data_IF_488049184049
#
_entry.id   IF_488049184049
#
_cell.length_a   1.000
_cell.length_b   1.000
_cell.length_c   1.000
_cell.angle_alpha   90.00
_cell.angle_beta   90.00
_cell.angle_gamma   90.00
#
_symmetry.space_group_name_H-M   'P 1'
#
loop_
_entity.id
_entity.type
_entity.pdbx_description
1 polymer ?
#
# COMPACT_ATOMS: atom_id res chain seq x y z
N UNK A 1 37.44 2.03 0.68
CA UNK A 1 36.04 2.16 0.73
C UNK A 1 36.02 1.09 1.28
N UNK A 2 35.37 1.14 2.74
CA UNK A 2 34.83 -0.27 3.60
C UNK A 2 33.71 -0.25 3.00
N UNK A 3 33.21 -1.35 2.58
CA UNK A 3 31.79 -2.28 2.29
C UNK A 3 30.67 -1.99 3.14
N UNK A 4 29.57 -1.23 3.05
CA UNK A 4 28.74 -0.67 4.18
C UNK A 4 28.13 -2.16 4.47
N UNK A 5 28.17 -2.53 6.10
CA UNK A 5 27.80 -3.58 6.61
C UNK A 5 26.25 -3.61 6.47
N UNK A 6 25.99 -4.94 6.52
CA UNK A 6 24.41 -5.55 5.64
C UNK A 6 23.81 -5.23 7.21
N UNK A 7 22.32 -4.88 7.20
CA UNK A 7 21.77 -4.37 8.19
C UNK A 7 21.16 -5.54 8.51
N UNK A 8 20.81 -5.67 10.04
CA UNK A 8 20.25 -7.04 10.25
C UNK A 8 18.92 -7.74 9.35
N UNK A 9 18.30 -6.49 8.88
CA UNK A 9 16.97 -7.35 8.12
C UNK A 9 17.34 -7.48 6.77
N UNK A 10 18.46 -7.39 5.99
CA UNK A 10 19.01 -7.65 4.98
C UNK A 10 19.65 -9.42 5.91
N UNK A 11 20.26 -9.22 6.53
CA UNK A 11 20.51 -10.77 6.93
C UNK A 11 19.73 -11.62 7.13
N UNK A 12 18.43 -11.17 7.30
CA UNK A 12 17.26 -11.85 8.28
C UNK A 12 16.45 -12.63 6.63
N UNK A 13 16.26 -11.39 5.83
CA UNK A 13 15.64 -12.16 4.17
C UNK A 13 16.56 -12.72 3.25
N UNK A 14 17.77 -12.92 4.04
CA UNK A 14 18.44 -13.83 3.07
C UNK A 14 18.91 -15.38 3.63
N UNK A 15 18.85 -14.86 4.75
CA UNK A 15 18.74 -16.49 5.51
C UNK A 15 17.80 -16.92 5.43
N UNK A 16 16.23 -16.59 4.86
CA UNK A 16 14.74 -17.59 5.02
C UNK A 16 14.78 -18.42 4.01
N UNK A 17 13.94 -19.40 4.86
CA UNK A 17 12.95 -20.17 3.71
C UNK A 17 12.46 -19.80 2.74
N UNK A 18 12.15 -20.12 1.90
CA UNK A 18 11.09 -19.46 0.21
C UNK A 18 9.86 -20.49 1.50
N UNK A 19 8.66 -19.80 0.88
CA UNK A 19 7.06 -19.93 1.44
C UNK A 19 6.71 -18.88 2.04
N UNK A 20 6.64 -17.34 1.77
CA UNK A 20 5.99 -16.62 2.93
C UNK A 20 6.08 -15.14 2.41
N UNK A 21 6.11 -13.88 2.52
CA UNK A 21 6.21 -12.82 2.18
C UNK A 21 7.86 -12.27 2.62
N UNK A 22 8.53 -12.87 2.98
CA UNK A 22 9.91 -12.63 3.48
C UNK A 22 10.79 -13.38 2.17
N UNK A 23 10.47 -14.55 2.20
CA UNK A 23 10.66 -15.54 0.89
C UNK A 23 10.54 -14.70 -1.06
N UNK A 24 9.87 -13.93 -0.76
CA UNK A 24 9.17 -13.02 -1.64
C UNK A 24 10.48 -12.11 -1.68
N UNK A 25 10.66 -10.76 -0.30
CA UNK A 25 11.87 -10.30 -0.51
C UNK A 25 13.39 -10.64 -0.83
N UNK A 26 13.04 -11.98 -0.32
CA UNK A 26 14.97 -12.52 -0.72
C UNK A 26 14.98 -12.99 -2.48
N UNK A 27 13.58 -13.19 -3.52
CA UNK A 27 13.72 -13.30 -4.81
C UNK A 27 14.08 -11.73 -4.94
N UNK A 28 13.24 -10.61 -4.54
CA UNK A 28 13.51 -9.24 -5.11
C UNK A 28 15.06 -9.03 -5.20
N UNK A 29 15.22 -9.31 -3.75
CA UNK A 29 16.95 -9.11 -3.81
C UNK A 29 17.35 -9.55 -4.67
N UNK A 30 17.67 -10.88 -5.04
CA UNK A 30 18.22 -11.63 -5.81
C UNK A 30 17.95 -10.88 -7.48
N UNK A 31 16.59 -10.80 -7.78
CA UNK A 31 16.47 -10.38 -9.07
C UNK A 31 17.12 -8.84 -9.83
N UNK A 32 17.23 -8.53 -8.38
CA UNK A 32 17.73 -6.81 -8.36
C UNK A 32 19.37 -6.59 -8.42
N UNK A 33 19.97 -7.55 -8.12
CA UNK A 33 21.41 -7.64 -8.45
C UNK A 33 21.38 -8.16 -9.85
N UNK A 34 20.76 -9.61 -10.33
CA UNK A 34 20.90 -9.79 -12.14
C UNK A 34 20.25 -8.80 -12.64
N UNK A 35 19.45 -7.61 -12.60
CA UNK A 35 19.13 -6.97 -13.88
C UNK A 35 20.39 -5.41 -13.30
N UNK A 36 21.24 -5.76 -12.16
CA UNK A 36 22.01 -4.43 -12.27
C UNK A 36 21.30 -3.09 -11.66
N UNK A 37 20.51 -2.83 -11.47
CA UNK A 37 19.70 -1.81 -10.87
C UNK A 37 20.37 -1.33 -9.35
N UNK A 38 21.80 -1.10 -9.83
CA UNK A 38 22.54 0.10 -8.78
C UNK A 38 21.85 1.15 -8.76
N UNK A 39 21.76 1.79 -7.13
CA UNK A 39 21.14 3.35 -7.71
C UNK A 39 22.28 4.03 -8.16
N UNK A 40 22.06 4.77 -8.77
CA UNK A 40 22.73 5.57 -10.18
C UNK A 40 23.42 6.91 -8.86
N UNK A 41 22.79 7.16 -7.95
CA UNK A 41 23.01 8.58 -7.74
C UNK A 41 24.02 8.36 -6.55
N UNK A 42 25.13 8.06 -6.86
CA UNK A 42 26.36 8.10 -6.07
C UNK A 42 26.72 7.85 -4.57
N UNK A 43 25.39 7.13 -4.34
CA UNK A 43 25.76 6.99 -2.23
C UNK A 43 25.93 5.48 -2.06
N UNK A 44 25.60 5.11 -3.01
CA UNK A 44 26.04 3.99 -3.24
C UNK A 44 25.64 2.26 -3.08
N UNK A 45 24.38 2.82 -2.38
CA UNK A 45 23.48 1.66 -1.78
C UNK A 45 22.12 1.51 -2.54
N UNK A 46 21.38 0.39 -3.00
CA UNK A 46 20.13 0.14 -2.82
C UNK A 46 19.28 -0.32 -1.66
N UNK A 47 18.55 0.28 -1.35
CA UNK A 47 17.87 0.13 -0.15
C UNK A 47 16.58 -0.63 -0.82
N UNK A 48 16.21 -2.02 -0.39
CA UNK A 48 15.02 -3.00 -0.30
C UNK A 48 13.97 -2.22 0.64
N UNK A 49 13.08 -2.01 -0.39
CA UNK A 49 11.88 -1.95 0.58
C UNK A 49 10.82 -2.95 0.53
N UNK A 50 10.84 -3.78 2.01
CA UNK A 50 9.94 -4.63 2.62
C UNK A 50 8.41 -3.92 2.67
N UNK A 51 7.41 -4.46 2.43
CA UNK A 51 6.31 -3.38 2.82
C UNK A 51 5.25 -4.63 2.51
N UNK A 52 3.93 -4.40 2.47
CA UNK A 52 2.81 -5.14 2.58
C UNK A 52 1.75 -4.77 3.79
N UNK A 53 1.64 -5.58 4.50
CA UNK A 53 0.60 -5.48 5.65
C UNK A 53 1.15 -4.78 6.70
N UNK A 54 0.36 -3.64 6.83
CA UNK A 54 0.93 -2.48 7.73
C UNK A 54 0.74 -3.17 9.38
N UNK A 55 1.42 -3.06 10.25
CA UNK A 55 1.29 -3.50 11.22
C UNK A 55 0.69 -2.73 12.62
N UNK A 56 -0.45 -2.94 13.36
CA UNK A 56 -0.94 -2.09 14.09
C UNK A 56 -0.40 -2.39 15.70
N UNK A 57 -0.46 -1.47 16.02
CA UNK A 57 -0.23 -1.34 18.30
C UNK A 57 -1.07 -2.47 18.47
N UNK A 58 -0.42 -3.00 19.69
CA UNK A 58 -1.16 -3.65 20.41
C UNK A 58 -2.46 -2.86 20.94
N UNK A 59 -3.16 -2.87 21.36
CA UNK A 59 -4.40 -2.09 22.14
C UNK A 59 -4.17 -1.07 23.41
N UNK A 60 -4.02 0.11 23.56
CA UNK A 60 -3.66 0.71 24.38
C UNK A 60 -1.57 0.30 24.94
N UNK A 61 -1.05 -0.43 23.96
CA UNK A 61 0.29 0.02 23.94
C UNK A 61 0.64 0.75 22.63
N UNK A 62 2.29 1.10 22.38
CA UNK A 62 3.22 1.51 21.48
C UNK A 62 3.76 0.35 20.81
N UNK A 63 3.65 -0.65 21.35
CA UNK A 63 4.36 -2.08 20.55
C UNK A 63 3.52 -2.67 19.36
N UNK A 64 4.00 -2.79 18.62
CA UNK A 64 3.71 -4.12 17.16
C UNK A 64 2.78 -5.09 17.66
N UNK A 65 1.89 -5.33 17.60
CA UNK A 65 1.09 -6.68 17.28
C UNK A 65 1.83 -7.52 16.83
N UNK A 66 2.17 -8.63 17.52
CA UNK A 66 2.76 -9.83 16.88
C UNK A 66 2.35 -10.21 15.06
N UNK A 67 3.39 -11.07 14.35
CA UNK A 67 2.83 -10.90 12.67
C UNK A 67 1.64 -11.82 12.34
N UNK A 68 1.79 -13.24 12.97
CA UNK A 68 0.47 -13.97 13.04
C UNK A 68 -0.96 -12.99 13.42
N UNK A 69 -0.83 -12.29 14.21
CA UNK A 69 -1.91 -11.34 14.35
C UNK A 69 -2.67 -10.39 13.96
N UNK A 70 -1.43 -9.85 12.90
CA UNK A 70 -1.56 -8.86 12.18
C UNK A 70 -2.21 -9.68 10.53
N UNK A 71 -1.67 -10.69 10.30
CA UNK A 71 -1.90 -11.15 9.12
C UNK A 71 -3.49 -12.39 9.09
N UNK A 72 -3.56 -12.66 10.40
CA UNK A 72 -5.07 -13.31 11.47
C UNK A 72 -6.24 -12.06 10.82
N UNK A 73 -5.86 -10.92 11.54
CA UNK A 73 -6.90 -10.07 11.32
C UNK A 73 -7.42 -9.15 9.39
N UNK A 74 -5.89 -9.29 8.92
CA UNK A 74 -6.19 -9.39 7.09
C UNK A 74 -7.22 -10.13 6.70
N UNK A 75 -6.93 -11.45 6.93
CA UNK A 75 -7.58 -12.64 6.15
C UNK A 75 -8.60 -12.76 6.90
N UNK A 76 -9.36 -11.91 7.96
CA UNK A 76 -10.91 -12.12 8.51
C UNK A 76 -11.31 -10.67 8.13
N UNK A 77 -10.55 -9.92 7.69
CA UNK A 77 -11.45 -8.83 6.89
C UNK A 77 -11.80 -8.74 5.80
N UNK A 78 -13.18 -8.25 5.84
CA UNK A 78 -13.97 -8.98 4.66
C UNK A 78 -14.14 -7.54 2.97
N UNK A 79 -12.93 -6.43 3.42
CA UNK A 79 -12.72 -5.69 2.49
C UNK A 79 -11.27 -5.54 2.65
N UNK A 80 -10.21 -6.06 2.39
CA UNK A 80 -8.75 -6.07 2.63
C UNK A 80 -8.11 -5.16 1.61
N UNK A 81 -8.11 -4.25 2.20
CA UNK A 81 -7.71 -3.13 1.22
C UNK A 81 -5.84 -2.59 0.95
N UNK A 82 -5.47 -2.69 -0.18
CA UNK A 82 -4.17 -2.66 -0.46
C UNK A 82 -3.64 -1.07 -1.07
N UNK A 83 -2.81 -0.29 -0.86
CA UNK A 83 -2.78 1.01 -1.48
C UNK A 83 -1.42 0.57 -2.03
N UNK A 84 -1.77 1.06 -3.33
CA UNK A 84 -0.19 0.68 -4.22
C UNK A 84 0.44 1.89 -4.58
N UNK A 85 1.82 2.18 -4.27
CA UNK A 85 2.05 3.73 -4.46
C UNK A 85 3.42 3.62 -5.56
N UNK A 86 3.87 4.38 -6.01
CA UNK A 86 5.25 4.75 -6.98
C UNK A 86 6.55 3.65 -6.01
N UNK A 87 6.86 4.46 -5.34
CA UNK A 87 7.93 4.36 -4.10
C UNK A 87 7.99 4.98 -2.96
N UNK A 88 9.11 4.33 -2.65
CA UNK A 88 9.33 4.75 -1.17
C UNK A 88 10.33 6.40 -1.69
N UNK A 89 10.28 7.61 -0.78
CA UNK A 89 11.31 8.82 -0.26
C UNK A 89 12.67 8.36 0.53
N UNK A 90 13.21 7.05 0.09
CA UNK A 90 14.33 6.56 0.99
C UNK A 90 15.71 7.20 0.86
N UNK A 91 15.95 8.00 1.19
CA UNK A 91 17.61 8.85 1.07
C UNK A 91 18.48 8.39 2.26
N UNK A 92 19.56 7.42 1.50
CA UNK A 92 20.26 6.79 2.39
C UNK A 92 21.21 5.27 2.39
N UNK A 93 22.02 5.16 3.69
CA UNK A 93 22.52 3.93 3.21
C UNK A 93 21.71 3.01 3.71
N UNK A 94 21.07 2.83 4.12
CA UNK A 94 20.01 1.24 4.34
C UNK A 94 20.09 0.23 3.67
N UNK A 95 20.67 -0.70 3.73
CA UNK A 95 20.42 -1.77 2.55
C UNK A 95 18.87 -2.06 2.37
N UNK A 96 18.03 -2.51 3.45
CA UNK A 96 16.77 -2.46 3.70
C UNK A 96 15.64 -1.85 4.83
N UNK A 97 14.72 -1.60 4.67
CA UNK A 97 14.15 -0.63 5.29
C UNK A 97 12.56 -1.91 5.42
N UNK A 98 11.97 -1.99 6.72
CA UNK A 98 10.52 -2.81 6.91
C UNK A 98 9.42 -1.18 7.22
N UNK A 99 8.57 -0.89 5.81
CA UNK A 99 7.75 -0.05 6.26
C UNK A 99 6.64 -0.78 6.67
N UNK A 100 6.18 -2.14 6.75
CA UNK A 100 5.02 -2.62 7.77
C UNK A 100 5.71 -2.00 9.07
N UNK A 101 6.65 -1.56 9.67
CA UNK A 101 6.88 -1.38 11.11
C UNK A 101 6.35 -0.15 11.03
N UNK A 102 6.46 0.80 10.51
CA UNK A 102 5.94 2.56 10.23
C UNK A 102 5.52 2.84 11.38
N UNK A 103 4.43 2.36 11.63
CA UNK A 103 3.48 3.14 13.24
C UNK A 103 3.76 2.49 14.26
N UNK A 104 4.88 1.63 14.18
CA UNK A 104 4.46 0.85 16.07
C UNK A 104 6.21 0.85 16.42
N UNK A 105 6.33 1.21 17.48
CA UNK A 105 7.82 0.99 17.78
C UNK A 105 8.48 -0.50 18.06
N UNK A 106 9.54 -0.52 17.55
CA UNK A 106 10.78 -1.49 17.59
C UNK A 106 11.84 -1.68 18.57
N UNK A 107 12.33 -2.34 19.54
CA UNK A 107 13.65 -2.46 20.17
C UNK A 107 14.55 -1.49 19.93
N UNK A 108 15.15 -1.17 18.49
CA UNK A 108 16.20 -0.82 18.04
C UNK A 108 15.31 1.17 17.62
N UNK A 109 14.50 1.01 18.00
CA UNK A 109 13.82 2.38 17.75
C UNK A 109 13.72 3.75 18.51
N UNK A 110 14.50 3.23 19.81
CA UNK A 110 13.77 4.40 21.35
C UNK A 110 14.50 5.17 21.22
N UNK A 111 15.04 6.11 20.12
CA UNK A 111 15.51 7.93 20.07
C UNK A 111 13.98 8.45 20.01
N UNK A 112 14.47 9.96 21.13
CA UNK A 112 12.92 10.48 20.72
C UNK A 112 12.84 11.38 19.34
N UNK A 113 13.36 11.45 19.11
CA UNK A 113 13.36 12.15 17.26
C UNK A 113 12.48 10.51 16.56
N UNK A 114 12.93 9.70 16.65
CA UNK A 114 11.82 8.59 16.12
C UNK A 114 10.89 7.84 16.69
N UNK A 115 10.75 8.34 18.10
CA UNK A 115 9.22 8.17 18.75
C UNK A 115 8.56 9.35 18.67
N UNK A 116 9.03 10.48 18.40
CA UNK A 116 8.25 11.59 17.41
C UNK A 116 7.26 11.44 16.01
N UNK A 117 8.39 11.10 15.48
CA UNK A 117 7.79 11.40 14.05
C UNK A 117 7.16 10.08 13.75
N UNK A 118 7.22 8.62 14.89
CA UNK A 118 6.31 7.57 14.92
C UNK A 118 4.58 7.93 15.69
N UNK A 119 4.60 8.94 16.35
CA UNK A 119 3.74 9.56 17.12
C UNK A 119 3.19 10.63 16.14
N UNK A 120 3.85 11.41 15.19
CA UNK A 120 3.26 11.98 14.59
C UNK A 120 2.43 11.43 13.26
N UNK A 121 3.29 10.47 12.84
CA UNK A 121 2.09 9.05 11.87
C UNK A 121 1.05 9.12 12.19
N UNK A 122 1.49 8.60 13.50
CA UNK A 122 -0.10 7.77 14.47
C UNK A 122 -1.01 9.15 15.19
N UNK A 123 -0.81 10.26 15.08
CA UNK A 123 -1.94 10.81 15.12
C UNK A 123 -2.11 12.01 13.91
N UNK A 124 -1.73 11.39 12.39
CA UNK A 124 -2.07 12.03 11.28
C UNK A 124 -2.08 12.83 11.19
N UNK A 125 -1.05 13.59 11.56
CA UNK A 125 -0.33 15.02 11.51
C UNK A 125 0.70 14.58 9.89
N UNK A 126 1.00 13.86 9.36
CA UNK A 126 1.55 13.73 7.92
C UNK A 126 0.42 13.78 7.20
N UNK A 127 0.32 14.42 5.85
CA UNK A 127 -0.23 14.46 4.78
C UNK A 127 -0.24 13.36 4.23
N UNK A 128 0.18 12.24 3.89
CA UNK A 128 0.35 10.99 3.28
C UNK A 128 -0.26 10.29 4.00
N UNK A 129 -0.37 9.92 5.46
CA UNK A 129 -0.67 9.02 6.12
C UNK A 129 -2.64 9.69 6.47
N UNK A 130 -2.28 10.69 6.86
CA UNK A 130 -3.83 11.37 6.86
C UNK A 130 -5.06 11.06 5.50
N UNK A 131 -4.04 10.91 4.36
CA UNK A 131 -5.15 10.87 3.61
C UNK A 131 -5.53 9.44 3.05
N UNK A 132 -4.46 8.54 3.52
CA UNK A 132 -4.69 7.15 3.28
C UNK A 132 -5.92 6.65 4.43
N UNK A 133 -5.45 7.31 5.77
CA UNK A 133 -6.88 7.31 6.65
C UNK A 133 -7.98 7.66 6.46
N UNK A 134 -7.88 8.41 5.31
CA UNK A 134 -9.19 9.35 4.95
C UNK A 134 -9.82 8.44 4.20
N UNK A 135 -9.18 7.58 3.24
CA UNK A 135 -9.97 6.55 2.25
C UNK A 135 -10.16 5.43 2.74
N UNK A 136 -9.69 5.17 3.60
CA UNK A 136 -9.83 3.59 4.14
C UNK A 136 -10.70 3.55 4.91
N UNK A 137 -10.68 4.85 5.89
CA UNK A 137 -12.52 5.61 6.30
C UNK A 137 -13.50 5.18 5.88
N UNK A 138 -13.30 6.00 4.58
CA UNK A 138 -14.13 6.01 3.40
C UNK A 138 -14.54 4.96 2.57
N UNK A 139 -14.16 4.21 2.62
CA UNK A 139 -13.86 2.65 2.15
C UNK A 139 -14.51 1.71 3.20
N UNK A 140 -14.41 2.03 4.14
CA UNK A 140 -14.39 0.81 5.69
C UNK A 140 -16.33 1.00 5.83
N UNK A 141 -16.26 2.18 6.04
CA UNK A 141 -17.94 3.09 6.75
C UNK A 141 -19.04 3.26 5.58
N UNK A 142 -18.28 3.44 4.29
CA UNK A 142 -19.37 3.67 3.37
C UNK A 142 -20.17 2.38 2.96
N UNK A 143 -21.44 2.93 3.14
CA UNK A 143 -22.79 1.94 3.32
C UNK A 143 -23.88 2.48 2.25
N UNK A 144 -24.88 1.70 1.68
CA UNK A 144 -26.21 2.44 1.15
C UNK A 144 -26.78 3.79 1.79
N UNK A 145 -26.52 3.12 2.86
CA UNK A 145 -27.19 4.88 3.56
C UNK A 145 -26.39 5.41 4.59
N UNK A 146 -25.43 4.94 4.42
CA UNK A 146 -23.92 6.41 4.97
C UNK A 146 -23.25 6.21 3.88
N UNK A 147 -23.05 7.70 3.30
CA UNK A 147 -22.39 7.64 1.92
C UNK A 147 -20.61 8.43 2.34
N UNK A 148 -20.24 9.18 3.57
CA UNK A 148 -19.12 8.93 3.98
C UNK A 148 -18.56 10.38 3.47
N UNK A 149 -19.46 11.41 3.08
CA UNK A 149 -19.16 12.48 2.26
C UNK A 149 -17.87 13.76 2.88
N UNK A 150 -17.03 13.62 1.66
CA UNK A 150 -15.62 14.97 2.10
C UNK A 150 -15.83 15.85 2.93
N UNK A 151 -17.17 16.78 3.52
CA UNK A 151 -17.02 17.20 4.36
C UNK A 151 -16.97 16.26 5.89
N UNK A 152 -17.03 15.39 5.58
CA UNK A 152 -16.83 15.09 7.07
C UNK A 152 -15.75 14.39 7.87
N UNK A 153 -14.87 14.43 6.67
CA UNK A 153 -13.20 14.26 7.23
C UNK A 153 -12.63 15.01 8.05
N UNK A 154 -12.83 15.80 8.23
CA UNK A 154 -12.24 17.12 9.22
C UNK A 154 -13.52 17.00 10.51
N UNK A 155 -14.71 16.69 10.94
CA UNK A 155 -15.43 16.58 11.90
C UNK A 155 -15.09 15.20 12.87
N UNK A 156 -15.05 14.40 12.11
CA UNK A 156 -14.87 12.92 12.36
C UNK A 156 -13.49 12.45 12.47
N UNK A 157 -12.84 12.77 12.60
CA UNK A 157 -10.94 13.04 12.69
C UNK A 157 -10.84 11.95 13.72
N UNK A 158 -11.42 11.82 15.10
CA UNK A 158 -11.10 10.46 15.83
C UNK A 158 -11.59 9.37 15.41
N UNK A 159 -12.79 9.25 14.96
CA UNK A 159 -13.21 7.71 13.92
C UNK A 159 -12.34 7.51 12.92
N UNK A 160 -11.93 8.31 12.19
CA UNK A 160 -10.81 8.13 11.31
C UNK A 160 -9.77 7.39 12.19
N UNK A 161 -9.17 8.08 13.04
CA UNK A 161 -7.93 7.47 13.45
C UNK A 161 -8.26 6.48 14.27
N UNK A 162 -9.94 5.79 14.80
CA UNK A 162 -9.94 4.75 15.54
C UNK A 162 -10.36 3.69 14.17
N UNK A 163 -10.70 4.15 12.97
CA UNK A 163 -10.50 2.85 11.75
C UNK A 163 -9.11 2.74 11.51
N UNK A 164 -7.92 3.73 11.19
CA UNK A 164 -6.70 3.75 10.76
C UNK A 164 -5.93 3.05 11.81
N UNK A 165 -6.49 2.73 13.06
CA UNK A 165 -6.01 1.78 14.29
C UNK A 165 -6.54 0.39 14.16
N UNK A 166 -7.79 0.64 13.79
CA UNK A 166 -8.62 -0.85 14.39
C UNK A 166 -8.74 -1.92 12.75
N UNK A 167 -8.64 -0.77 11.46
CA UNK A 167 -9.17 -1.70 10.26
C UNK A 167 -7.46 -2.40 9.54
N UNK A 168 -7.14 -3.37 9.20
CA UNK A 168 -5.77 -3.86 8.61
C UNK A 168 -5.44 -2.95 7.34
N UNK A 169 -4.61 -3.04 6.44
CA UNK A 169 -4.76 -2.34 5.20
C UNK A 169 -3.08 -2.87 5.04
N UNK A 170 -2.84 -2.90 3.58
CA UNK A 170 -1.30 -3.22 2.92
C UNK A 170 -1.10 -1.85 2.50
N UNK A 171 0.18 -1.36 2.28
CA UNK A 171 0.86 -0.60 1.65
C UNK A 171 1.84 -1.37 0.62
N UNK A 172 1.81 -1.52 -0.44
CA UNK A 172 2.71 -1.90 -1.38
C UNK A 172 3.35 -0.82 -2.32
N UNK A 173 4.71 -0.91 -2.32
CA UNK A 173 5.20 -0.18 -2.79
C UNK A 173 5.51 -0.76 -4.44
N UNK A 174 5.24 0.05 -5.85
CA UNK A 174 5.51 -0.74 -6.60
C UNK A 174 6.88 -1.04 -7.31
N UNK A 175 7.87 -0.07 -6.74
CA UNK A 175 9.39 0.19 -6.95
C UNK A 175 9.89 -0.32 -5.33
N UNK A 176 10.61 -1.23 -5.02
CA UNK A 176 10.71 -1.57 -3.96
C UNK A 176 12.78 -1.26 -3.69
N UNK A 177 12.98 -0.31 -4.69
CA UNK A 177 14.23 0.60 -4.12
C UNK A 177 13.72 1.67 -3.92
N UNK A 178 14.43 2.64 -2.68
CA UNK A 178 14.28 3.31 -2.45
C UNK A 178 14.74 4.26 -3.05
N UNK A 179 14.52 5.92 -3.53
CA UNK A 179 15.01 6.93 -4.11
C UNK A 179 14.65 8.14 -4.23
N UNK A 180 14.35 8.88 -5.15
CA UNK A 180 14.17 10.13 -4.98
C UNK A 180 12.64 10.31 -4.94
N UNK A 181 12.50 11.74 -4.49
CA UNK A 181 11.16 12.41 -4.50
C UNK A 181 9.90 11.72 -4.76
N UNK A 182 10.62 11.75 -6.20
CA UNK A 182 9.83 11.57 -7.57
C UNK A 182 10.82 10.69 -8.77
N UNK A 183 9.81 9.92 -8.78
CA UNK A 183 9.78 8.72 -10.34
C UNK A 183 8.98 9.00 -11.36
N UNK A 184 9.20 9.00 -12.60
CA UNK A 184 8.73 9.45 -13.73
C UNK A 184 7.97 8.16 -14.34
N UNK A 185 6.93 7.82 -15.01
CA UNK A 185 6.00 7.34 -15.06
C UNK A 185 6.63 6.02 -15.80
N UNK A 186 7.66 7.01 -16.93
CA UNK A 186 8.33 5.71 -17.90
C UNK A 186 9.15 4.72 -16.90
N UNK A 187 10.13 5.31 -15.91
CA UNK A 187 10.75 4.97 -15.08
C UNK A 187 9.70 3.51 -14.43
N UNK A 188 8.67 4.29 -14.25
CA UNK A 188 7.99 3.46 -12.95
C UNK A 188 7.13 2.17 -14.04
N UNK A 189 7.19 2.59 -15.34
CA UNK A 189 6.99 1.12 -16.35
C UNK A 189 7.78 0.35 -16.59
N UNK A 190 8.84 1.03 -16.77
CA UNK A 190 9.95 -0.01 -16.95
C UNK A 190 10.57 -1.24 -15.32
N UNK A 191 10.11 -0.36 -14.11
CA UNK A 191 10.11 -1.58 -12.74
C UNK A 191 8.95 -1.96 -12.95
N UNK A 192 7.70 -1.62 -13.19
CA UNK A 192 6.40 -2.37 -13.54
C UNK A 192 6.71 -3.87 -14.14
N UNK A 193 7.44 -3.36 -15.03
CA UNK A 193 7.59 -4.74 -16.02
C UNK A 193 8.77 -5.83 -15.67
N UNK A 194 10.09 -5.19 -15.14
CA UNK A 194 10.77 -5.59 -14.81
C UNK A 194 11.13 -6.70 -13.42
N UNK A 195 10.03 -6.40 -12.90
CA UNK A 195 9.32 -6.97 -11.32
C UNK A 195 8.14 -7.48 -11.36
N UNK A 196 7.21 -7.86 -12.97
CA UNK A 196 6.31 -8.06 -12.84
C UNK A 196 5.46 -9.42 -12.21
N UNK A 197 6.58 -10.00 -12.15
CA UNK A 197 6.48 -11.82 -11.99
C UNK A 197 6.42 -11.33 -10.25
N UNK A 198 7.53 -10.47 -9.56
CA UNK A 198 7.32 -10.47 -8.35
C UNK A 198 6.22 -10.03 -7.47
N UNK A 199 5.61 -8.97 -8.08
CA UNK A 199 4.78 -8.45 -7.77
C UNK A 199 3.20 -8.69 -7.92
N UNK A 200 3.02 -9.75 -8.93
CA UNK A 200 1.85 -10.86 -9.19
C UNK A 200 2.12 -11.90 -8.07
N UNK A 201 3.22 -12.35 -7.77
CA UNK A 201 3.36 -12.87 -6.36
C UNK A 201 2.80 -12.27 -5.24
N UNK A 202 3.21 -11.13 -4.95
CA UNK A 202 3.05 -9.96 -3.44
C UNK A 202 1.59 -10.08 -3.32
N UNK A 203 0.57 -9.76 -4.72
CA UNK A 203 -0.68 -10.20 -4.59
C UNK A 203 -1.18 -11.25 -4.93
N UNK A 204 -1.03 -12.54 -5.05
CA UNK A 204 -1.14 -13.60 -4.73
C UNK A 204 -1.24 -13.88 -3.35
N UNK A 205 0.05 -13.41 -2.92
CA UNK A 205 0.08 -13.89 -1.12
C UNK A 205 -1.14 -13.15 -0.68
N UNK A 206 -0.73 -11.37 -0.62
CA UNK A 206 -1.64 -10.71 0.06
C UNK A 206 -3.36 -10.47 -0.27
N UNK A 207 -3.87 -10.80 -1.00
CA UNK A 207 -4.96 -11.21 -1.68
C UNK A 207 -6.11 -10.02 -1.51
N UNK A 208 -5.80 -8.59 -1.86
CA UNK A 208 -6.76 -7.65 -1.75
C UNK A 208 -7.91 -8.27 -2.76
N UNK A 209 -9.10 -7.44 -1.91
CA UNK A 209 -10.14 -7.10 -2.16
C UNK A 209 -10.62 -5.47 -3.38
N UNK A 210 -9.44 -4.91 -2.14
CA UNK A 210 -9.55 -3.74 -2.65
C UNK A 210 -8.23 -2.67 -3.55
N UNK A 211 -7.86 -2.55 -4.63
CA UNK A 211 -6.59 -2.14 -4.68
C UNK A 211 -7.03 -0.65 -5.00
N UNK A 212 -6.59 0.11 -4.02
CA UNK A 212 -6.45 2.05 -4.34
C UNK A 212 -4.93 1.54 -5.19
N UNK A 213 -4.76 2.41 -6.39
CA UNK A 213 -3.74 2.44 -7.08
C UNK A 213 -3.75 4.01 -7.29
N UNK A 214 -2.52 4.55 -6.98
CA UNK A 214 -1.96 6.03 -6.46
C UNK A 214 -1.26 6.64 -7.87
N UNK A 215 -1.37 5.91 -9.07
CA UNK A 215 -0.93 5.94 -10.78
C UNK A 215 -1.90 5.39 -11.31
N UNK A 216 -2.16 6.05 -12.34
CA UNK A 216 -3.26 5.39 -13.80
C UNK A 216 -2.11 3.76 -14.23
N UNK A 217 0.06 4.18 -14.38
CA UNK A 217 0.60 2.67 -14.99
C UNK A 217 0.23 1.41 -13.69
N UNK A 218 0.15 1.93 -12.45
CA UNK A 218 -0.30 1.06 -11.62
C UNK A 218 -1.11 0.59 -12.00
N UNK A 219 -2.44 1.47 -11.52
CA UNK A 219 -3.94 0.82 -12.20
C UNK A 219 -3.92 -0.06 -13.48
N UNK A 220 -3.59 0.67 -14.96
CA UNK A 220 -3.57 -0.90 -15.66
C UNK A 220 -2.85 -1.98 -15.58
N UNK A 221 -1.60 -2.12 -14.54
CA UNK A 221 -0.53 -3.10 -14.12
C UNK A 221 -1.95 -4.16 -13.19
N UNK A 222 -2.35 -3.20 -12.24
CA UNK A 222 -3.49 -4.29 -11.79
C UNK A 222 -4.52 -4.97 -12.14
N UNK A 223 -4.93 -3.92 -13.15
CA UNK A 223 -6.14 -4.66 -14.49
C UNK A 223 -5.27 -6.43 -15.29
N UNK A 224 -4.18 -5.72 -15.89
CA UNK A 224 -3.31 -6.79 -16.59
C UNK A 224 -3.07 -7.77 -15.69
N UNK A 225 -2.22 -7.99 -14.07
CA UNK A 225 -2.69 -8.85 -13.43
C UNK A 225 -4.48 -9.37 -13.37
N UNK A 226 -5.35 -8.86 -13.16
CA UNK A 226 -6.54 -9.67 -12.87
C UNK A 226 -6.47 -10.66 -13.99
N UNK A 227 -6.72 -10.17 -15.19
CA UNK A 227 -6.72 -10.52 -16.88
C UNK A 227 -6.05 -11.53 -16.73
N UNK A 228 -4.63 -12.16 -16.51
CA UNK A 228 -3.54 -12.68 -16.36
C UNK A 228 -4.30 -13.83 -15.27
N UNK A 229 -4.61 -13.78 -14.38
CA UNK A 229 -5.52 -15.05 -13.31
C UNK A 229 -6.49 -15.45 -13.77
N UNK A 230 -7.52 -14.82 -14.36
CA UNK A 230 -8.59 -14.66 -15.02
C UNK A 230 -8.98 -14.88 -16.51
N UNK A 231 -8.05 -15.90 -17.43
CA UNK A 231 -8.25 -15.79 -18.40
C UNK A 231 -9.84 -15.50 -19.37
N UNK A 232 -10.13 -14.94 -20.05
CA UNK A 232 -11.53 -14.90 -20.28
C UNK A 232 -12.48 -14.33 -20.11
N UNK A 233 -12.39 -13.43 -18.74
CA UNK A 233 -13.13 -12.74 -17.87
C UNK A 233 -12.84 -11.00 -18.39
N UNK A 234 -13.29 -10.30 -17.70
CA UNK A 234 -13.65 -8.36 -18.16
C UNK A 234 -13.77 -7.72 -16.92
N UNK A 235 -12.99 -6.82 -16.74
CA UNK A 235 -13.74 -6.00 -15.91
C UNK A 235 -14.62 -5.41 -16.42
N UNK A 236 -15.48 -4.87 -15.46
CA UNK A 236 -16.70 -4.01 -15.40
C UNK A 236 -16.32 -2.69 -15.26
N UNK A 237 -16.49 -1.59 -16.14
CA UNK A 237 -16.25 -0.28 -15.91
C UNK A 237 -17.66 0.37 -15.34
N UNK A 238 -17.08 1.20 -14.08
CA UNK A 238 -18.03 1.96 -13.69
C UNK A 238 -17.86 3.50 -13.72
N UNK A 239 -19.01 4.36 -14.48
CA UNK A 239 -18.78 5.81 -15.08
C UNK A 239 -17.17 5.79 -16.34
N UNK A 240 -17.54 5.85 -17.66
CA UNK A 240 -16.63 5.70 -18.52
C UNK A 240 -16.19 7.35 -18.60
N UNK A 241 -16.10 8.35 -18.15
CA UNK A 241 -16.48 10.00 -18.89
C UNK A 241 -15.42 10.51 -17.84
N UNK A 242 -14.56 9.98 -16.52
CA UNK A 242 -13.46 10.92 -15.72
C UNK A 242 -12.27 9.69 -15.36
N UNK A 243 -11.54 10.81 -15.30
CA UNK A 243 -10.07 10.57 -15.38
C UNK A 243 -9.73 9.34 -13.85
N UNK A 244 -10.23 9.31 -13.01
CA UNK A 244 -10.34 8.38 -11.67
C UNK A 244 -11.20 7.85 -12.56
N UNK A 245 -10.96 6.38 -12.05
CA UNK A 245 -11.88 4.97 -12.47
C UNK A 245 -12.42 4.00 -11.80
N UNK A 246 -13.26 3.33 -11.94
CA UNK A 246 -13.55 2.14 -10.99
C UNK A 246 -13.60 1.07 -11.79
N UNK A 247 -12.89 -0.55 -12.11
CA UNK A 247 -12.97 -1.61 -12.05
C UNK A 247 -13.84 -2.64 -11.20
N UNK A 248 -14.41 -3.00 -11.57
CA UNK A 248 -15.03 -4.44 -10.93
C UNK A 248 -14.51 -5.44 -11.62
N UNK A 249 -14.17 -6.52 -10.81
CA UNK A 249 -13.89 -7.94 -11.44
C UNK A 249 -14.72 -9.02 -10.60
N UNK A 250 -15.68 -9.12 -11.00
CA UNK A 250 -17.19 -10.37 -10.20
C UNK A 250 -16.35 -11.82 -10.20
N UNK A 251 -15.82 -12.66 -11.18
CA UNK A 251 -15.11 -13.61 -10.42
C UNK A 251 -14.01 -14.18 -9.33
N UNK A 252 -13.32 -12.87 -9.18
CA UNK A 252 -12.63 -12.48 -8.07
C UNK A 252 -13.56 -11.36 -7.13
N UNK A 253 -14.08 -11.20 -6.82
CA UNK A 253 -14.89 -10.35 -5.85
C UNK A 253 -13.45 -9.03 -5.81
N UNK A 254 -13.15 -8.77 -7.08
CA UNK A 254 -12.21 -7.47 -6.71
C UNK A 254 -12.62 -6.08 -7.31
N UNK A 255 -12.28 -4.78 -6.61
CA UNK A 255 -12.48 -3.88 -6.95
C UNK A 255 -10.54 -3.06 -7.37
N UNK A 256 -10.60 -1.92 -8.47
CA UNK A 256 -9.39 -1.45 -8.48
C UNK A 256 -10.12 -0.12 -8.60
N UNK A 257 -9.09 0.93 -7.96
CA UNK A 257 -9.61 1.94 -7.72
C UNK A 257 -8.32 3.20 -8.38
N UNK A 258 -8.89 3.81 -9.41
CA UNK A 258 -7.60 4.88 -9.57
C UNK A 258 -7.71 6.13 -8.67
N UNK A 259 -6.62 6.48 -8.63
CA UNK A 259 -6.36 7.40 -7.29
C UNK A 259 -5.15 8.54 -7.41
N UNK A 260 -5.39 9.89 -6.80
CA UNK A 260 -4.16 10.67 -6.52
C UNK A 260 -3.19 9.58 -5.59
N UNK A 261 -1.95 10.28 -5.99
CA UNK A 261 -0.99 9.65 -4.64
C UNK A 261 -1.54 10.44 -3.49
N UNK A 262 -1.38 10.38 -2.21
CA UNK A 262 -1.50 10.82 -0.89
C UNK A 262 -0.66 11.70 -0.66
N UNK A 263 0.74 12.13 -1.29
CA UNK A 263 1.12 13.34 -1.37
C UNK A 263 1.09 14.54 -2.07
N UNK A 264 -0.21 14.06 -2.82
CA UNK A 264 -0.43 15.13 -4.11
C UNK A 264 -0.60 17.12 -3.09
N UNK A 265 -0.37 17.71 -3.96
CA UNK A 265 -0.34 19.02 -3.89
C UNK A 265 -1.75 19.64 -4.30
N UNK A 266 -3.26 18.83 -3.19
CA UNK A 266 -4.32 18.76 -3.48
C UNK A 266 -4.68 19.05 -2.00
N UNK A 267 -6.07 19.81 -2.38
CA UNK A 267 -6.72 19.45 -0.88
C UNK A 267 -7.35 18.59 -0.41
N UNK A 268 -7.36 17.71 1.11
CA UNK A 268 -7.43 16.14 1.62
C UNK A 268 -9.00 16.09 0.99
N UNK A 269 -10.14 17.05 1.09
CA UNK A 269 -11.55 16.41 0.22
C UNK A 269 -11.07 16.28 -1.46
N UNK A 270 -10.36 16.63 -1.91
CA UNK A 270 -9.81 16.48 -3.49
C UNK A 270 -9.55 15.05 -3.39
N UNK A 271 -8.37 14.82 -3.04
CA UNK A 271 -7.90 13.25 -2.92
C UNK A 271 -8.95 12.44 -2.57
N UNK A 272 -9.43 12.90 -1.42
CA UNK A 272 -10.23 11.72 -0.94
C UNK A 272 -11.54 11.77 -1.92
N UNK A 273 -12.16 12.33 -2.72
CA UNK A 273 -13.63 12.63 -3.56
C UNK A 273 -12.92 11.99 -5.14
N UNK A 274 -11.47 12.39 -5.07
CA UNK A 274 -10.86 11.12 -6.33
C UNK A 274 -11.26 9.64 -6.39
N UNK A 275 -11.09 9.03 -4.84
CA UNK A 275 -11.43 8.00 -5.24
C UNK A 275 -13.24 7.94 -4.65
N UNK A 276 -13.61 8.31 -3.49
CA UNK A 276 -14.65 7.69 -3.23
C UNK A 276 -16.19 8.03 -3.91
N UNK A 277 -16.11 9.45 -5.03
CA UNK A 277 -16.85 9.25 -5.76
C UNK A 277 -17.19 8.53 -6.64
N UNK A 278 -16.20 7.79 -7.10
CA UNK A 278 -16.40 6.21 -7.31
C UNK A 278 -17.05 4.78 -6.83
N UNK A 279 -16.34 4.78 -5.52
CA UNK A 279 -17.08 4.13 -4.40
C UNK A 279 -18.08 4.12 -4.14
N UNK A 280 -18.76 5.34 -3.57
CA UNK A 280 -19.91 5.67 -3.38
C UNK A 280 -20.85 5.51 -4.36
N UNK A 281 -20.22 5.94 -5.61
CA UNK A 281 -21.89 5.05 -6.36
C UNK A 281 -21.75 3.45 -6.52
N UNK A 282 -20.59 2.84 -6.35
CA UNK A 282 -20.81 1.88 -6.65
C UNK A 282 -21.46 1.23 -5.26
N UNK A 283 -21.40 1.48 -4.06
CA UNK A 283 -21.57 1.27 -2.72
C UNK A 283 -23.39 0.99 -3.36
N UNK A 284 -24.21 2.43 -3.28
CA UNK A 284 -25.09 2.80 -3.90
C UNK A 284 -26.01 2.00 -4.78
N UNK A 285 -25.34 1.39 -5.58
CA UNK A 285 -25.77 0.35 -6.66
C UNK A 285 -26.36 -1.17 -5.81
N UNK A 286 -27.19 -1.60 -5.41
CA UNK A 286 -26.95 -2.44 -4.25
C UNK A 286 -26.94 -4.15 -5.20
N UNK A 287 -27.20 -4.08 -6.85
CA UNK A 287 -27.08 -4.98 -7.57
C UNK A 287 -25.39 -5.73 -7.64
N UNK A 288 -24.70 -4.59 -8.12
CA UNK A 288 -23.49 -3.99 -7.80
C UNK A 288 -22.54 -4.62 -6.58
N UNK A 289 -23.28 -3.80 -5.78
CA UNK A 289 -22.72 -4.20 -4.48
C UNK A 289 -23.06 -5.45 -3.72
N UNK A 290 -23.96 -6.22 -4.01
CA UNK A 290 -24.00 -7.55 -3.67
C UNK A 290 -23.48 -8.86 -4.10
N UNK A 291 -23.04 -8.11 -5.54
CA UNK A 291 -22.23 -9.49 -6.50
C UNK A 291 -20.65 -9.48 -6.17
N UNK A 292 -20.20 -8.18 -4.98
CA UNK A 292 -18.88 -8.18 -4.99
C UNK A 292 -18.58 -8.45 -3.10
N UNK A 293 -19.66 -7.81 -2.36
CA UNK A 293 -19.83 -8.35 -0.80
C UNK A 293 -21.05 -8.88 -0.71
#
# INVERSE_FOLDING_TARGET
>A
METPKRNALLGDIIDIEAGNIFGLFKEWYERTEEIGHEPKDGVGHYCLVCDGIVRKREKGSTHAEDEATTEMRWEQDKKRVAFLIKDENQKGSIWADDTRNWLVETPADNTPEKLKVKQNSWDLKRKFLRNIANILWGITNCTPTNPCPASEIHSNLKEIKDTFQDTPFALIECKKQGGKPSISDKTLEKYLNDYKELLYKEFDILEPHIYVCTNEKIYDFVQAYILTRYPNTELTRIHPEKHNSIRLHYPSKTIILCSYHPSARMSYEDIYNGVMDHYRTFVQDEKLYSRIF
#
